data_IF_621911069047
#
_entry.id   IF_621911069047
#
_cell.length_a   1.000
_cell.length_b   1.000
_cell.length_c   1.000
_cell.angle_alpha   90.00
_cell.angle_beta   90.00
_cell.angle_gamma   90.00
#
_symmetry.space_group_name_H-M   'P 1'
#
loop_
_entity.id
_entity.type
_entity.pdbx_description
1 polymer ?
#
# COMPACT_ATOMS: atom_id res chain seq x y z
N UNK A 1 2.00 30.59 21.94
CA UNK A 1 2.84 30.16 21.20
C UNK A 1 3.59 28.82 21.69
N UNK A 2 3.75 27.88 22.53
CA UNK A 2 3.31 26.36 22.93
C UNK A 2 2.20 26.21 22.10
N UNK A 3 1.15 26.37 22.33
CA UNK A 3 -0.38 25.95 22.18
C UNK A 3 -0.37 26.06 20.61
N UNK A 4 -0.09 26.70 19.96
CA UNK A 4 -0.17 26.48 18.51
C UNK A 4 0.42 25.37 17.92
N UNK A 5 1.91 25.06 18.42
CA UNK A 5 2.97 23.94 17.92
C UNK A 5 2.28 22.76 19.06
N UNK A 6 1.38 22.68 20.22
CA UNK A 6 1.07 21.69 20.79
C UNK A 6 0.02 20.94 20.11
N UNK A 7 -1.00 21.93 19.69
CA UNK A 7 -2.22 21.83 18.39
C UNK A 7 -1.72 20.54 16.85
N UNK A 8 -0.47 21.31 16.61
CA UNK A 8 -0.27 20.32 15.76
C UNK A 8 0.17 18.99 15.90
N UNK A 9 1.27 19.32 16.73
CA UNK A 9 1.64 18.10 17.73
C UNK A 9 0.48 16.97 17.97
N UNK A 10 -0.52 17.68 19.15
CA UNK A 10 -1.32 16.57 19.04
C UNK A 10 -2.83 15.89 17.98
N UNK A 11 -2.57 16.97 16.89
CA UNK A 11 -2.99 16.29 15.81
C UNK A 11 -2.61 15.15 15.06
N UNK A 12 -1.28 15.28 15.00
CA UNK A 12 -0.82 14.36 14.16
C UNK A 12 -0.21 13.00 15.13
N UNK A 13 -0.15 13.36 16.44
CA UNK A 13 -0.54 12.37 17.54
C UNK A 13 -1.65 11.42 17.33
N UNK A 14 -2.75 12.20 17.02
CA UNK A 14 -4.14 11.54 17.20
C UNK A 14 -3.90 10.35 15.88
N UNK A 15 -3.76 11.23 14.84
CA UNK A 15 -3.36 10.26 13.68
C UNK A 15 -2.51 9.11 13.70
N UNK A 16 -1.45 9.37 13.91
CA UNK A 16 -0.89 8.19 14.25
C UNK A 16 -1.09 7.17 15.71
N UNK A 17 -2.32 7.12 16.26
CA UNK A 17 -2.77 6.19 17.09
C UNK A 17 -3.77 6.03 16.50
N UNK A 18 -4.44 6.31 15.48
CA UNK A 18 -5.41 5.69 15.13
C UNK A 18 -4.98 5.04 13.91
N UNK A 19 -3.77 4.84 12.80
CA UNK A 19 -3.02 3.87 11.96
C UNK A 19 -2.38 2.74 12.90
N UNK A 20 -1.92 3.43 14.01
CA UNK A 20 -1.22 2.49 15.12
C UNK A 20 -2.01 1.30 15.55
N UNK A 21 -3.45 1.64 16.28
CA UNK A 21 -4.83 0.67 16.33
C UNK A 21 -5.10 0.30 15.29
N UNK A 22 -5.27 0.36 14.35
CA UNK A 22 -5.29 -0.33 12.74
C UNK A 22 -4.12 -1.40 12.60
N UNK A 23 -3.15 -0.89 12.78
CA UNK A 23 -2.00 -1.91 12.32
C UNK A 23 -2.11 -3.34 13.86
N UNK A 24 -1.92 -2.50 15.01
CA UNK A 24 -2.40 -3.50 15.83
C UNK A 24 -3.43 -4.65 15.65
N UNK A 25 -4.81 -4.52 15.49
CA UNK A 25 -5.82 -4.53 14.67
C UNK A 25 -5.59 -5.77 13.69
N UNK A 26 -4.71 -5.54 12.73
CA UNK A 26 -4.21 -6.44 11.11
C UNK A 26 -3.32 -7.46 12.02
N UNK A 27 -2.28 -7.13 13.20
CA UNK A 27 -1.39 -8.19 13.65
C UNK A 27 -2.16 -9.10 14.22
N UNK A 28 -3.61 -8.95 14.59
CA UNK A 28 -3.82 -9.32 15.71
C UNK A 28 -5.01 -10.20 14.83
N UNK A 29 -5.50 -9.95 14.06
CA UNK A 29 -6.08 -10.61 12.92
C UNK A 29 -5.64 -12.09 12.19
N UNK A 30 -6.93 -12.78 12.13
CA UNK A 30 -6.48 -14.18 11.15
C UNK A 30 -6.85 -13.93 9.87
N UNK A 31 -6.47 -12.74 9.54
CA UNK A 31 -6.42 -12.41 8.05
C UNK A 31 -5.37 -12.83 7.48
N UNK A 32 -5.63 -12.86 5.89
CA UNK A 32 -4.89 -13.44 5.33
C UNK A 32 -4.02 -12.37 4.65
N UNK A 33 -2.46 -12.45 4.38
CA UNK A 33 -1.90 -11.72 4.09
C UNK A 33 -1.33 -11.46 2.69
N UNK A 34 -1.00 -10.54 1.80
CA UNK A 34 -0.36 -10.76 0.58
C UNK A 34 1.04 -9.91 0.35
N UNK A 35 2.22 -10.59 0.29
CA UNK A 35 3.12 -9.78 0.27
C UNK A 35 3.54 -9.91 -1.07
N UNK A 36 4.07 -8.35 -1.78
CA UNK A 36 4.80 -8.32 -2.60
C UNK A 36 5.80 -7.27 -2.37
N UNK A 37 6.97 -7.54 -3.27
CA UNK A 37 8.28 -7.27 -3.02
C UNK A 37 8.67 -6.56 -4.65
N UNK A 38 8.93 -4.91 -4.35
CA UNK A 38 9.36 -4.01 -5.80
C UNK A 38 11.01 -4.38 -5.48
N UNK A 39 11.67 -4.38 -6.67
CA UNK A 39 13.06 -4.15 -6.44
C UNK A 39 13.58 -3.16 -7.32
N UNK A 40 14.43 -2.14 -7.59
CA UNK A 40 15.04 -1.11 -7.75
C UNK A 40 14.75 -0.22 -8.64
N UNK A 41 13.82 -0.73 -9.66
CA UNK A 41 13.12 -0.52 -10.73
C UNK A 41 11.93 0.97 -10.45
N UNK A 42 11.68 0.46 -9.68
CA UNK A 42 10.25 1.63 -8.79
C UNK A 42 10.79 3.20 -8.14
N UNK A 43 12.08 2.85 -7.87
CA UNK A 43 12.83 3.80 -7.70
C UNK A 43 13.27 4.93 -8.45
N UNK A 44 13.79 4.45 -9.89
CA UNK A 44 14.31 5.14 -11.29
C UNK A 44 12.80 5.26 -11.93
N UNK A 45 11.94 4.88 -11.65
CA UNK A 45 10.49 5.33 -12.64
C UNK A 45 9.89 6.54 -11.60
N UNK A 46 9.62 6.26 -10.46
CA UNK A 46 8.77 6.54 -9.55
C UNK A 46 7.16 6.04 -9.20
N UNK A 47 7.55 4.56 -10.31
CA UNK A 47 6.04 4.07 -10.39
C UNK A 47 5.54 2.69 -9.45
N UNK A 48 4.87 2.39 -9.03
CA UNK A 48 4.18 1.26 -8.43
C UNK A 48 4.20 0.49 -9.70
N UNK A 49 4.45 -1.02 -9.01
CA UNK A 49 3.86 -2.02 -10.14
C UNK A 49 2.58 -3.09 -9.04
N UNK A 50 1.63 -3.32 -10.38
CA UNK A 50 1.04 -4.04 -9.68
C UNK A 50 0.53 -5.14 -10.74
N UNK A 51 0.51 -6.54 -10.39
CA UNK A 51 0.10 -6.82 -11.04
C UNK A 51 -1.24 -7.43 -11.22
N UNK A 52 -1.97 -7.58 -12.01
CA UNK A 52 -3.28 -7.94 -12.52
C UNK A 52 -3.81 -8.67 -13.37
N UNK A 53 -2.53 -9.04 -14.01
CA UNK A 53 -3.32 -10.18 -14.69
C UNK A 53 -1.42 -10.77 -15.06
N UNK A 54 -1.60 -12.21 -16.22
CA UNK A 54 -0.20 -12.93 -16.03
C UNK A 54 -0.46 -13.29 -17.50
N UNK A 55 0.41 -13.64 -18.57
CA UNK A 55 -0.03 -14.87 -19.75
C UNK A 55 -1.59 -14.34 -20.42
N UNK A 56 -2.03 -13.62 -20.39
CA UNK A 56 -3.67 -13.54 -20.71
C UNK A 56 -4.43 -13.86 -19.19
N UNK A 57 -4.22 -14.34 -18.26
CA UNK A 57 -5.12 -14.58 -17.02
C UNK A 57 -5.03 -13.57 -15.96
N UNK A 58 -6.36 -13.49 -15.67
CA UNK A 58 -6.42 -12.94 -14.11
C UNK A 58 -5.49 -13.43 -13.15
N UNK A 59 -4.53 -12.40 -12.17
CA UNK A 59 -3.32 -12.81 -11.70
C UNK A 59 -3.30 -11.52 -10.70
N UNK A 60 -2.72 -11.82 -9.56
CA UNK A 60 -2.26 -10.81 -8.49
C UNK A 60 -3.09 -10.15 -8.09
N UNK A 61 -3.70 -8.51 -7.83
CA UNK A 61 -4.62 -8.08 -7.13
C UNK A 61 -6.25 -8.90 -7.84
N UNK A 62 -6.35 -8.95 -8.94
CA UNK A 62 -7.53 -9.20 -9.57
C UNK A 62 -7.53 -10.41 -8.94
N UNK A 63 -7.44 -11.55 -8.66
CA UNK A 63 -7.04 -12.41 -7.79
C UNK A 63 -7.44 -12.82 -6.10
N UNK A 64 -6.28 -12.22 -5.72
CA UNK A 64 -5.99 -12.58 -4.54
C UNK A 64 -7.09 -12.91 -3.43
N UNK A 65 -6.82 -13.33 -2.28
CA UNK A 65 -8.28 -13.62 -1.46
C UNK A 65 -8.08 -13.32 -0.40
N UNK A 66 -6.34 -12.60 -0.32
CA UNK A 66 -6.17 -11.93 1.03
C UNK A 66 -7.04 -10.54 1.49
N UNK A 67 -6.97 -10.58 2.86
CA UNK A 67 -7.47 -9.39 3.37
C UNK A 67 -6.52 -8.00 3.20
N UNK A 68 -5.16 -8.85 3.66
CA UNK A 68 -4.64 -6.96 3.71
C UNK A 68 -3.72 -7.50 2.13
N UNK A 69 -2.95 -6.26 1.65
CA UNK A 69 -1.64 -6.17 0.47
C UNK A 69 -0.60 -5.27 1.68
N UNK A 70 0.83 -6.40 1.21
CA UNK A 70 1.94 -5.68 1.79
C UNK A 70 2.68 -5.52 0.56
N UNK A 71 3.12 -4.19 0.39
CA UNK A 71 3.70 -3.87 -1.05
C UNK A 71 5.08 -3.37 0.07
N UNK A 72 6.40 -4.20 -0.44
CA UNK A 72 7.47 -3.88 -0.35
C UNK A 72 8.76 -3.14 -0.94
N UNK A 73 9.14 -2.18 -1.00
CA UNK A 73 9.97 -1.44 -1.87
C UNK A 73 11.55 -1.99 -1.16
N UNK A 74 12.43 -2.23 -2.45
CA UNK A 74 13.62 -2.49 -1.73
C UNK A 74 14.45 -1.73 -2.86
N UNK A 75 15.72 -1.18 -2.49
CA UNK A 75 17.01 -1.27 -3.34
C UNK A 75 18.41 -1.53 -2.41
N UNK A 76 19.06 -2.39 -3.54
CA UNK A 76 20.22 -2.53 -3.51
C UNK A 76 20.16 -4.13 -2.21
N UNK A 77 19.09 -5.01 -2.09
CA UNK A 77 18.60 -5.45 -1.16
C UNK A 77 18.01 -5.41 0.31
N UNK A 78 17.81 -4.15 0.25
CA UNK A 78 17.48 -3.08 1.53
C UNK A 78 16.21 -2.50 1.62
N UNK A 79 15.35 -2.42 2.59
CA UNK A 79 13.91 -2.62 2.62
C UNK A 79 14.20 -0.70 2.42
N UNK A 80 13.34 -0.03 1.79
CA UNK A 80 13.34 1.29 1.94
C UNK A 80 11.88 1.89 2.26
N UNK A 81 10.79 1.16 2.52
CA UNK A 81 9.49 1.41 2.65
C UNK A 81 8.68 0.53 2.56
N UNK A 82 7.69 0.58 3.30
CA UNK A 82 6.44 -0.50 2.95
C UNK A 82 4.98 0.21 2.81
N UNK A 83 4.43 0.18 2.11
CA UNK A 83 2.48 0.35 1.85
C UNK A 83 1.89 -1.08 2.52
N UNK A 84 1.24 -0.55 3.32
CA UNK A 84 -0.18 -1.92 3.89
C UNK A 84 -1.23 -1.41 3.58
N UNK A 85 -2.28 -2.21 2.70
CA UNK A 85 -3.33 -1.33 2.69
C UNK A 85 -4.60 -2.78 2.39
N UNK A 86 -5.82 -2.20 3.15
CA UNK A 86 -6.66 -3.43 2.87
C UNK A 86 -7.14 -3.65 1.61
N UNK A 87 -7.06 -5.22 1.12
CA UNK A 87 -7.32 -5.20 -0.84
C UNK A 87 -8.42 -4.71 -1.42
N UNK A 88 -9.56 -4.30 -0.49
CA UNK A 88 -10.34 -3.52 -1.28
C UNK A 88 -9.85 -2.03 -1.37
N UNK A 89 -9.42 -1.49 -0.49
CA UNK A 89 -9.02 -0.47 -0.83
C UNK A 89 -8.16 -0.08 -1.67
N UNK A 90 -7.25 -1.01 -1.68
CA UNK A 90 -6.02 -0.98 -2.71
C UNK A 90 -7.00 -1.31 -4.52
N UNK A 91 -7.56 -1.78 -4.53
CA UNK A 91 -8.55 -1.86 -5.73
C UNK A 91 -9.29 -1.46 -5.97
N UNK A 92 -9.70 -0.18 -5.05
CA UNK A 92 -10.24 0.76 -5.81
C UNK A 92 -9.66 2.11 -5.92
N UNK A 93 -8.39 2.22 -5.03
CA UNK A 93 -7.66 3.36 -5.52
C UNK A 93 -6.95 2.97 -6.88
N UNK A 94 -6.44 1.45 -7.41
CA UNK A 94 -6.06 1.56 -8.49
C UNK A 94 -7.29 1.65 -9.60
N UNK A 95 -8.39 1.15 -9.33
CA UNK A 95 -9.17 1.25 -10.39
C UNK A 95 -9.71 2.98 -10.54
N UNK A 96 -9.85 3.81 -9.22
CA UNK A 96 -9.73 5.19 -10.07
C UNK A 96 -8.79 5.79 -10.20
N UNK A 97 -7.39 5.57 -9.97
CA UNK A 97 -5.83 5.56 -10.74
C UNK A 97 -6.35 5.93 -12.45
N UNK A 98 -6.60 4.52 -12.51
CA UNK A 98 -6.87 4.23 -14.06
C UNK A 98 -8.04 5.23 -14.68
N UNK A 99 -9.30 5.00 -14.31
CA UNK A 99 -10.06 5.95 -14.89
C UNK A 99 -9.27 8.02 -14.72
N UNK A 100 -9.00 7.93 -14.15
CA UNK A 100 -8.27 9.18 -13.87
C UNK A 100 -6.92 9.27 -14.93
N UNK A 101 -6.90 8.65 -15.59
CA UNK A 101 -5.38 8.64 -16.32
C UNK A 101 -3.92 8.75 -15.75
N UNK A 102 -4.12 8.81 -13.98
CA UNK A 102 -2.95 8.48 -13.46
C UNK A 102 -2.20 7.63 -13.31
N UNK A 103 -3.12 6.30 -13.89
CA UNK A 103 -2.56 4.57 -13.93
C UNK A 103 -2.89 4.42 -15.26
N UNK A 104 -2.07 3.43 -15.75
CA UNK A 104 -2.38 2.78 -16.98
C UNK A 104 -1.99 1.05 -16.93
N UNK A 105 -2.74 0.52 -17.33
CA UNK A 105 -2.51 -0.97 -17.84
C UNK A 105 -1.28 -0.95 -18.35
N UNK A 106 -0.40 -1.92 -18.62
CA UNK A 106 0.91 -2.35 -19.24
C UNK A 106 0.50 -3.88 -19.58
N UNK A 107 0.71 -4.32 -20.49
CA UNK A 107 0.40 -5.43 -21.07
C UNK A 107 2.18 -6.53 -20.91
#
# INVERSE_FOLDING_TARGET
>A
MKKEKNSYFDLDLSYGEIYEDGLKVLLKSKGKIEVKTERDKWYETGNMAIEISCSGKKSGLSVTKSDWWFHIFVIDGKVKGMLCLPVGELKNICNGMIRNGKARKVM
#
